data_IF_918772499176
#
_entry.id   IF_918772499176
#
_cell.length_a   1.000
_cell.length_b   1.000
_cell.length_c   1.000
_cell.angle_alpha   90.00
_cell.angle_beta   90.00
_cell.angle_gamma   90.00
#
_symmetry.space_group_name_H-M   'P 1'
#
loop_
_entity.id
_entity.type
_entity.pdbx_description
1 polymer ?
#
# COMPACT_ATOMS: atom_id res chain seq x y z
N UNK A 1 1.44 4.79 7.00
CA UNK A 1 0.99 4.10 5.46
C UNK A 1 -0.20 4.28 5.24
N UNK A 2 -1.20 4.94 6.26
CA UNK A 2 -2.79 5.14 5.84
C UNK A 2 -3.38 4.95 4.82
N UNK A 3 -3.18 5.87 3.84
CA UNK A 3 -3.59 5.39 2.29
C UNK A 3 -3.76 4.47 1.92
N UNK A 4 -2.87 3.33 1.98
CA UNK A 4 -2.76 1.63 1.56
C UNK A 4 -4.49 1.17 2.75
N UNK A 5 -4.03 1.28 3.73
CA UNK A 5 -4.95 1.03 4.82
C UNK A 5 -6.64 1.47 4.76
N UNK A 6 -6.36 2.40 3.97
CA UNK A 6 -8.08 3.49 3.73
C UNK A 6 -7.87 3.07 2.46
N UNK A 7 -7.68 2.92 1.68
CA UNK A 7 -8.01 2.29 0.60
C UNK A 7 -8.39 0.94 0.37
N UNK A 8 -7.96 -0.07 1.23
CA UNK A 8 -8.00 -1.52 1.25
C UNK A 8 -9.37 -1.25 2.06
N UNK A 9 -9.65 -0.52 3.23
CA UNK A 9 -10.93 -0.40 3.63
C UNK A 9 -12.47 0.48 2.87
N UNK A 10 -11.88 0.96 2.26
CA UNK A 10 -12.84 1.92 1.35
C UNK A 10 -13.61 0.31 0.45
N UNK A 11 -12.52 -0.05 -0.02
CA UNK A 11 -13.01 -1.39 -0.86
C UNK A 11 -13.75 -2.58 -0.11
N UNK A 12 -13.53 -2.89 1.18
CA UNK A 12 -14.05 -3.50 2.67
C UNK A 12 -13.24 -5.21 2.26
N UNK A 13 -12.04 -4.89 2.09
CA UNK A 13 -11.30 -6.09 1.92
C UNK A 13 -10.71 -6.26 3.07
N UNK A 14 -10.49 -8.19 3.53
CA UNK A 14 -9.45 -8.23 4.54
C UNK A 14 -8.40 -8.01 3.95
N UNK A 15 -7.29 -8.27 4.73
CA UNK A 15 -5.87 -8.07 4.11
C UNK A 15 -5.38 -9.48 3.75
N UNK A 16 -6.29 -10.64 3.82
CA UNK A 16 -5.70 -11.70 3.45
C UNK A 16 -6.68 -11.53 1.67
N UNK A 17 -7.58 -11.13 1.71
CA UNK A 17 -8.41 -10.73 0.35
C UNK A 17 -7.70 -9.95 -0.44
N UNK A 18 -6.78 -8.89 0.13
CA UNK A 18 -5.57 -8.26 -0.51
C UNK A 18 -4.38 -8.68 -0.96
N UNK A 19 -3.65 -10.35 -0.41
CA UNK A 19 -3.15 -11.09 -0.57
C UNK A 19 -3.40 -12.04 -2.06
N UNK A 20 -4.91 -12.38 -2.36
CA UNK A 20 -5.37 -12.91 -3.25
C UNK A 20 -5.48 -12.29 -4.28
N UNK A 21 -5.73 -10.95 -4.44
CA UNK A 21 -5.57 -9.96 -5.22
C UNK A 21 -4.41 -9.11 -5.84
N UNK A 22 -3.49 -9.25 -5.24
CA UNK A 22 -2.32 -8.75 -5.37
C UNK A 22 -0.83 -9.67 -5.37
N UNK A 23 -1.42 -11.00 -5.01
CA UNK A 23 -0.34 -12.04 -5.06
C UNK A 23 0.99 -11.46 -4.18
N UNK A 24 0.55 -10.52 -3.01
CA UNK A 24 1.34 -10.36 -1.90
C UNK A 24 0.74 -10.99 -0.58
N UNK A 25 2.01 -11.65 -0.02
CA UNK A 25 1.47 -12.48 1.71
C UNK A 25 1.17 -11.23 2.64
N UNK A 26 -0.37 -11.72 3.04
CA UNK A 26 -0.42 -11.15 4.06
C UNK A 26 0.10 -10.79 5.02
N UNK A 27 1.19 -11.29 5.54
CA UNK A 27 2.43 -11.22 6.51
C UNK A 27 3.63 -9.66 6.00
N UNK A 28 3.59 -9.83 4.82
CA UNK A 28 4.01 -8.36 4.13
C UNK A 28 3.15 -7.51 3.74
N UNK A 29 1.85 -7.87 3.42
CA UNK A 29 0.63 -6.52 3.91
C UNK A 29 0.44 -6.08 4.82
N UNK A 30 0.60 -6.86 6.06
CA UNK A 30 0.33 -6.12 7.99
C UNK A 30 1.66 -5.40 8.07
N UNK A 31 2.66 -5.77 7.67
CA UNK A 31 3.69 -5.07 7.58
C UNK A 31 4.27 -3.51 6.98
N UNK A 32 4.08 -4.02 5.99
CA UNK A 32 3.46 -2.44 4.95
C UNK A 32 2.62 -1.65 5.63
N UNK A 33 1.54 -2.03 5.87
CA UNK A 33 0.39 -1.36 6.42
C UNK A 33 0.91 -0.71 7.99
N UNK A 34 1.56 -1.39 8.48
CA UNK A 34 2.11 -1.18 9.58
C UNK A 34 3.34 0.08 9.90
N UNK A 35 4.02 -0.04 8.39
CA UNK A 35 5.47 0.70 8.28
C UNK A 35 6.55 -0.31 9.00
N UNK A 36 6.24 -1.39 9.51
CA UNK A 36 7.08 -1.82 10.45
C UNK A 36 8.76 -2.48 9.10
N UNK A 37 7.91 -2.66 7.92
CA UNK A 37 9.49 -2.97 6.85
C UNK A 37 9.20 -1.84 5.82
N UNK A 38 10.32 -1.71 5.14
CA UNK A 38 10.58 -1.25 3.84
C UNK A 38 10.24 -2.28 2.49
N UNK A 39 8.72 -2.12 2.20
CA UNK A 39 8.90 -3.24 0.71
C UNK A 39 9.63 -3.28 -0.35
N UNK A 40 10.12 -3.66 -1.11
CA UNK A 40 10.56 -3.57 -2.38
C UNK A 40 9.76 -2.60 -3.23
N UNK A 41 9.95 -1.80 -4.15
CA UNK A 41 8.91 -1.17 -5.05
C UNK A 41 8.36 -2.73 -5.57
N UNK A 42 8.79 -3.18 -6.68
CA UNK A 42 7.15 -4.23 -7.25
C UNK A 42 6.44 -4.17 -6.52
N UNK A 43 6.74 -4.71 -4.88
CA UNK A 43 5.64 -5.31 -3.96
C UNK A 43 4.64 -4.19 -3.51
N UNK A 44 5.01 -2.80 -3.77
CA UNK A 44 4.35 -1.72 -3.54
C UNK A 44 3.38 -1.37 -4.88
N UNK A 45 3.90 -1.94 -5.94
CA UNK A 45 3.23 -1.47 -7.11
C UNK A 45 1.90 -2.46 -7.01
N UNK A 46 2.23 -3.61 -6.84
CA UNK A 46 1.41 -4.94 -6.67
C UNK A 46 0.17 -4.70 -5.83
N UNK A 47 1.05 -3.98 -4.74
CA UNK A 47 -0.69 -3.71 -3.84
C UNK A 47 -1.34 -2.64 -3.92
N UNK A 48 -0.43 -1.52 -4.75
CA UNK A 48 -1.08 -0.52 -5.40
C UNK A 48 -2.30 -0.93 -6.77
N UNK A 49 -2.08 -1.37 -7.18
CA UNK A 49 -2.55 -2.05 -8.51
C UNK A 49 -3.92 -2.58 -8.07
N UNK A 50 -3.44 -3.56 -7.43
CA UNK A 50 -4.92 -4.40 -6.78
C UNK A 50 -5.79 -3.13 -6.01
N UNK A 51 -5.35 -2.22 -5.55
CA UNK A 51 -6.41 -0.85 -4.92
C UNK A 51 -6.60 0.16 -5.92
N UNK A 52 -6.34 -0.36 -6.74
CA UNK A 52 -6.98 0.79 -7.66
C UNK A 52 -6.12 2.26 -8.08
N UNK A 53 -4.61 2.11 -7.26
CA UNK A 53 -4.21 2.95 -7.07
C UNK A 53 -3.08 2.90 -7.81
N UNK A 54 -2.03 4.23 -7.72
CA UNK A 54 -1.00 4.28 -8.86
C UNK A 54 -0.11 5.16 -7.73
N UNK A 55 1.48 5.04 -8.16
CA UNK A 55 2.64 5.70 -7.47
C UNK A 55 2.84 7.14 -8.18
N UNK A 56 2.81 7.90 -7.42
CA UNK A 56 3.02 9.44 -8.38
C UNK A 56 4.10 10.33 -7.39
N UNK A 57 5.39 10.53 -8.48
CA UNK A 57 6.73 11.31 -8.02
C UNK A 57 6.07 12.93 -7.75
N UNK A 58 6.03 13.18 -6.68
CA UNK A 58 5.98 14.39 -6.58
C UNK A 58 7.07 15.29 -6.23
N UNK A 59 6.93 17.19 -6.50
CA UNK A 59 7.55 17.79 -5.43
C UNK A 59 7.65 17.29 -4.53
N UNK A 60 9.17 17.20 -3.48
CA UNK A 60 8.59 17.50 -1.89
C UNK A 60 8.67 19.08 -1.73
N UNK A 61 7.47 19.63 -1.23
CA UNK A 61 7.41 20.73 -0.51
C UNK A 61 8.18 20.97 0.40
N UNK A 62 9.20 21.56 0.14
CA UNK A 62 10.06 22.22 1.41
C UNK A 62 8.70 22.95 2.17
N UNK A 63 8.60 22.97 3.07
CA UNK A 63 7.79 23.55 4.29
C UNK A 63 8.16 25.58 4.16
N UNK A 64 7.29 25.83 3.93
CA UNK A 64 7.03 27.52 4.32
C UNK A 64 7.58 27.55 5.79
N UNK A 65 8.84 28.02 5.80
CA UNK A 65 9.44 28.40 7.11
C UNK A 65 8.65 29.52 7.71
#
# INVERSE_FOLDING_TARGET
>A
MSELIEARNKQGISQKKLEELSGVSQPVIARMETGKTSPQLDTVLKVLASLGKILAVVRLEQGKS
#
